data_IF_776476281211
#
_entry.id   IF_776476281211
#
_cell.length_a   1.000
_cell.length_b   1.000
_cell.length_c   1.000
_cell.angle_alpha   90.00
_cell.angle_beta   90.00
_cell.angle_gamma   90.00
#
_symmetry.space_group_name_H-M   'P 1'
#
loop_
_entity.id
_entity.type
_entity.pdbx_description
1 polymer ?
#
# COMPACT_ATOMS: atom_id res chain seq x y z
N UNK A 1 -25.86 -93.67 5.64
CA UNK A 1 -24.91 -92.70 5.65
C UNK A 1 -24.72 -91.93 5.00
N UNK A 2 -25.04 -90.58 5.39
CA UNK A 2 -25.06 -89.00 4.59
C UNK A 2 -24.04 -88.13 5.40
N UNK A 3 -23.07 -87.63 4.63
CA UNK A 3 -22.03 -87.01 4.76
C UNK A 3 -22.80 -85.53 4.36
N UNK A 4 -22.38 -84.61 5.16
CA UNK A 4 -23.07 -83.54 4.98
C UNK A 4 -21.92 -82.07 4.86
N UNK A 5 -22.07 -81.00 4.30
CA UNK A 5 -20.62 -80.25 3.84
C UNK A 5 -20.90 -79.12 4.67
N UNK A 6 -19.35 -78.78 5.67
CA UNK A 6 -19.52 -77.55 6.43
C UNK A 6 -19.18 -76.65 6.21
N UNK A 7 -19.60 -75.53 6.29
CA UNK A 7 -19.86 -73.93 5.69
C UNK A 7 -18.26 -73.38 6.48
N UNK A 8 -17.48 -73.24 6.00
CA UNK A 8 -16.39 -72.11 6.22
C UNK A 8 -16.95 -70.75 6.28
N UNK A 9 -17.26 -69.94 7.43
CA UNK A 9 -17.50 -68.37 7.25
C UNK A 9 -16.15 -67.86 7.72
N UNK A 10 -15.34 -67.23 6.22
CA UNK A 10 -14.94 -66.16 5.68
C UNK A 10 -14.96 -64.59 6.95
N UNK A 11 -14.33 -64.64 8.24
CA UNK A 11 -13.84 -63.63 8.79
C UNK A 11 -13.26 -63.00 8.14
N UNK A 12 -14.27 -61.77 7.72
CA UNK A 12 -13.19 -60.24 7.03
C UNK A 12 -13.07 -59.58 8.01
N UNK A 13 -11.61 -59.13 8.93
CA UNK A 13 -11.65 -57.93 9.57
C UNK A 13 -12.15 -56.98 9.16
N UNK A 14 -13.00 -56.40 10.27
CA UNK A 14 -13.84 -54.75 9.85
C UNK A 14 -12.56 -53.87 10.59
N UNK A 15 -11.35 -54.51 10.22
CA UNK A 15 -10.02 -53.11 10.78
C UNK A 15 -10.25 -52.30 9.63
N UNK A 16 -10.25 -52.22 8.22
CA UNK A 16 -10.34 -51.43 6.96
C UNK A 16 -10.80 -50.15 6.87
N UNK A 17 -12.12 -50.28 7.70
CA UNK A 17 -13.03 -49.37 6.82
C UNK A 17 -13.08 -47.88 7.79
N UNK A 18 -12.34 -47.81 9.22
CA UNK A 18 -12.80 -46.97 10.18
C UNK A 18 -11.32 -45.83 9.94
N UNK A 19 -10.58 -46.47 9.40
CA UNK A 19 -9.15 -45.28 8.74
C UNK A 19 -9.15 -44.74 7.64
N UNK A 20 -10.45 -44.98 6.53
CA UNK A 20 -10.25 -44.04 5.52
C UNK A 20 -11.34 -42.79 5.61
N UNK A 21 -12.71 -42.96 6.61
CA UNK A 21 -13.25 -41.93 7.06
C UNK A 21 -12.67 -40.67 7.96
N UNK A 22 -10.96 -40.81 8.85
CA UNK A 22 -10.65 -39.53 9.24
C UNK A 22 -9.11 -38.99 8.86
N UNK A 23 -9.13 -39.54 7.43
CA UNK A 23 -8.19 -39.00 6.56
C UNK A 23 -9.19 -38.11 5.56
N UNK A 24 -10.13 -37.82 5.90
CA UNK A 24 -11.07 -37.30 4.90
C UNK A 24 -11.43 -35.39 4.77
N UNK A 25 -11.25 -35.22 6.27
CA UNK A 25 -11.96 -34.10 7.18
C UNK A 25 -10.63 -33.40 6.73
N UNK A 26 -9.36 -34.11 7.04
CA UNK A 26 -7.81 -33.60 7.08
C UNK A 26 -7.72 -32.86 5.48
N UNK A 27 -7.86 -33.76 4.67
CA UNK A 27 -7.61 -33.01 3.24
C UNK A 27 -8.63 -31.89 2.83
N UNK A 28 -9.45 -31.85 3.36
CA UNK A 28 -10.52 -30.89 2.92
C UNK A 28 -10.20 -29.34 3.86
N UNK A 29 -9.90 -29.63 4.99
CA UNK A 29 -9.15 -28.45 5.24
C UNK A 29 -7.89 -27.77 5.28
N UNK A 30 -7.25 -28.99 4.88
CA UNK A 30 -5.32 -28.29 4.35
C UNK A 30 -6.18 -27.97 3.01
N UNK A 31 -7.14 -27.84 2.32
CA UNK A 31 -7.05 -27.47 0.65
C UNK A 31 -8.30 -25.96 0.79
N UNK A 32 -9.09 -26.06 1.87
CA UNK A 32 -9.25 -24.83 2.25
C UNK A 32 -8.41 -23.51 2.95
N UNK A 33 -7.38 -24.01 3.74
CA UNK A 33 -6.46 -23.63 4.10
C UNK A 33 -5.32 -22.78 2.93
N UNK A 34 -4.95 -23.50 2.23
CA UNK A 34 -4.87 -23.27 0.37
C UNK A 34 -5.32 -22.37 -0.92
N UNK A 35 -7.02 -22.68 -0.24
CA UNK A 35 -7.60 -21.97 -1.87
C UNK A 35 -7.51 -20.60 -0.70
N UNK A 36 -7.76 -20.04 0.41
CA UNK A 36 -7.07 -18.66 0.87
C UNK A 36 -6.27 -18.10 0.84
N UNK A 37 -5.36 -18.37 0.21
CA UNK A 37 -3.87 -17.60 0.09
C UNK A 37 -3.63 -17.61 -1.35
N UNK A 38 -4.41 -18.12 -2.46
CA UNK A 38 -4.06 -18.22 -3.63
C UNK A 38 -4.77 -16.73 -4.11
N UNK A 39 -5.61 -16.07 -3.39
CA UNK A 39 -6.35 -15.45 -4.15
C UNK A 39 -5.85 -13.61 -3.43
N UNK A 40 -4.74 -13.68 -2.61
CA UNK A 40 -4.27 -12.68 -2.26
C UNK A 40 -3.45 -12.03 -2.55
N UNK A 41 -3.95 -10.83 -3.34
CA UNK A 41 -2.86 -10.13 -4.33
C UNK A 41 -1.72 -9.16 -3.25
N UNK A 42 -0.57 -9.33 -3.58
CA UNK A 42 0.30 -8.44 -2.89
C UNK A 42 -0.25 -7.14 -2.49
N UNK A 43 -0.29 -6.78 -1.26
CA UNK A 43 -0.50 -4.88 -0.73
C UNK A 43 0.72 -3.94 -1.38
N UNK A 44 -0.07 -3.33 -2.52
CA UNK A 44 0.50 -1.92 -2.76
C UNK A 44 0.39 -0.90 -1.42
N UNK A 45 1.92 -0.28 -1.22
CA UNK A 45 1.69 0.97 -0.27
C UNK A 45 1.93 2.37 -1.13
N UNK A 46 1.15 3.29 -0.72
CA UNK A 46 0.82 4.62 -1.45
C UNK A 46 1.67 5.61 -0.05
N UNK A 47 2.75 6.16 -0.65
CA UNK A 47 2.77 7.43 -0.02
C UNK A 47 2.45 8.88 -0.95
N UNK A 48 1.43 9.67 -0.30
CA UNK A 48 0.84 10.77 -1.04
C UNK A 48 1.30 11.94 -0.02
N UNK A 49 1.62 13.29 -0.77
CA UNK A 49 1.81 14.06 -0.27
C UNK A 49 1.86 15.28 -0.87
N UNK A 50 2.03 16.56 -0.55
CA UNK A 50 2.10 18.04 -0.94
C UNK A 50 3.51 18.08 -1.40
N UNK A 51 3.91 18.95 -2.19
CA UNK A 51 5.34 19.52 -2.41
C UNK A 51 6.43 20.11 -0.85
N UNK A 52 6.90 20.35 -0.95
CA UNK A 52 7.81 20.84 -0.09
C UNK A 52 7.55 22.46 0.23
N UNK A 53 7.91 22.88 0.79
CA UNK A 53 7.92 24.58 1.46
C UNK A 53 8.27 25.45 0.15
N UNK A 54 7.96 26.45 -0.10
CA UNK A 54 8.14 27.10 -1.30
C UNK A 54 8.30 28.48 -0.35
N UNK A 55 8.52 29.81 -1.45
CA UNK A 55 8.52 31.16 -0.89
C UNK A 55 7.68 31.96 -1.62
N UNK A 56 6.01 32.02 -1.18
CA UNK A 56 5.45 32.57 -1.75
C UNK A 56 4.23 31.92 -2.91
N UNK A 57 4.72 32.93 -4.05
CA UNK A 57 4.62 32.24 -5.31
C UNK A 57 5.59 31.82 -6.45
N UNK A 58 7.01 31.45 -5.46
CA UNK A 58 7.93 30.84 -6.37
C UNK A 58 7.96 29.52 -6.77
N UNK A 59 8.28 28.74 -7.93
CA UNK A 59 7.75 27.50 -8.29
C UNK A 59 9.31 26.35 -7.91
N UNK A 60 10.34 27.24 -6.77
CA UNK A 60 11.37 26.23 -6.13
C UNK A 60 10.95 26.13 -4.69
N UNK A 61 11.96 25.04 -4.08
CA UNK A 61 11.70 25.00 -2.98
C UNK A 61 12.74 25.98 -1.85
N UNK A 62 12.26 26.06 -0.64
CA UNK A 62 13.10 27.13 0.25
C UNK A 62 14.00 25.88 0.70
N UNK A 63 14.89 26.62 1.79
CA UNK A 63 16.09 25.53 2.32
C UNK A 63 15.11 24.55 3.53
N UNK A 64 13.93 25.30 4.19
CA UNK A 64 13.01 24.43 4.53
C UNK A 64 12.19 22.95 3.54
N UNK A 65 11.85 23.67 2.76
CA UNK A 65 11.33 22.76 1.48
C UNK A 65 12.29 21.74 1.13
N UNK A 66 14.26 22.03 1.06
CA UNK A 66 15.15 20.89 0.53
C UNK A 66 15.30 20.10 1.41
N UNK A 67 15.55 20.79 3.05
CA UNK A 67 15.43 19.72 4.15
C UNK A 67 13.91 18.70 3.92
N UNK A 68 13.28 19.11 3.91
CA UNK A 68 11.75 18.37 3.87
C UNK A 68 12.09 17.45 2.80
N UNK A 69 12.33 17.34 1.97
CA UNK A 69 13.05 16.78 0.81
C UNK A 69 14.12 15.45 1.13
N UNK A 70 15.16 15.86 1.68
CA UNK A 70 16.03 15.13 2.45
C UNK A 70 15.54 13.63 2.83
N UNK A 71 14.51 14.70 3.75
CA UNK A 71 13.79 13.30 5.01
C UNK A 71 12.62 12.72 4.00
N UNK A 72 12.55 12.70 2.69
CA UNK A 72 11.64 12.41 2.17
C UNK A 72 12.45 11.39 1.22
N UNK A 73 13.38 11.71 1.06
CA UNK A 73 14.48 10.55 0.45
C UNK A 73 14.59 9.47 1.49
N UNK A 74 15.13 10.45 2.78
CA UNK A 74 15.24 8.96 3.64
C UNK A 74 14.32 7.75 4.06
N UNK A 75 12.93 8.52 4.10
CA UNK A 75 11.84 7.59 4.45
C UNK A 75 11.58 6.68 2.96
N UNK A 76 11.54 7.27 1.85
CA UNK A 76 11.14 6.31 0.63
C UNK A 76 12.62 5.47 0.24
N UNK A 77 13.80 5.99 1.08
CA UNK A 77 14.90 4.61 0.88
C UNK A 77 15.02 3.24 1.57
N UNK A 78 14.18 3.73 2.86
CA UNK A 78 13.91 2.80 3.99
C UNK A 78 12.93 1.93 4.10
N UNK A 79 11.64 2.24 2.72
CA UNK A 79 10.72 1.74 2.50
C UNK A 79 10.66 0.95 1.09
N UNK A 80 11.82 1.30 0.30
CA UNK A 80 12.12 0.86 -0.64
C UNK A 80 11.15 0.91 -1.71
N UNK A 81 10.85 2.23 -1.86
CA UNK A 81 10.21 3.30 -3.07
C UNK A 81 10.38 2.31 -4.30
N UNK A 82 9.40 2.05 -5.19
CA UNK A 82 9.69 1.06 -6.31
C UNK A 82 9.02 1.99 -7.87
N UNK A 83 8.06 3.23 -7.26
CA UNK A 83 7.41 4.20 -8.28
C UNK A 83 7.39 5.84 -7.57
N UNK A 84 8.16 6.66 -8.83
CA UNK A 84 8.06 8.43 -8.34
C UNK A 84 7.02 8.96 -9.40
N UNK A 85 5.96 9.40 -8.87
CA UNK A 85 5.21 10.35 -9.20
C UNK A 85 5.12 11.39 -8.93
N UNK A 86 4.87 12.45 -10.26
CA UNK A 86 5.16 14.48 -10.03
C UNK A 86 4.24 15.01 -10.67
N UNK A 87 3.54 16.00 -10.74
CA UNK A 87 3.37 17.09 -11.28
C UNK A 87 4.11 17.84 -11.81
N UNK A 88 4.07 18.20 -13.20
CA UNK A 88 5.05 18.87 -14.25
C UNK A 88 5.46 20.01 -13.67
N UNK A 89 5.57 20.65 -12.15
CA UNK A 89 6.05 21.77 -11.44
C UNK A 89 7.31 21.77 -10.78
N UNK A 90 8.13 22.29 -11.38
CA UNK A 90 9.77 22.99 -10.67
C UNK A 90 9.75 22.12 -9.02
N UNK A 91 8.78 23.19 -8.15
CA UNK A 91 8.53 22.33 -6.72
C UNK A 91 8.15 21.30 -6.78
N UNK A 92 7.10 19.87 -7.38
CA UNK A 92 7.04 19.15 -6.94
C UNK A 92 7.91 18.07 -7.44
N UNK A 93 8.78 18.57 -8.37
CA UNK A 93 9.81 17.69 -9.25
C UNK A 93 11.15 17.78 -7.82
N UNK A 94 11.50 18.73 -7.55
CA UNK A 94 12.76 19.53 -6.20
C UNK A 94 12.16 18.30 -5.19
N UNK A 95 11.35 18.12 -4.62
CA UNK A 95 10.64 17.68 -4.01
C UNK A 95 11.09 16.31 -3.33
N UNK A 96 11.08 15.38 -5.10
CA UNK A 96 11.23 13.68 -5.25
C UNK A 96 12.18 13.62 -5.94
N UNK A 97 13.52 14.75 -6.31
CA UNK A 97 15.05 14.49 -6.82
C UNK A 97 15.57 13.91 -6.29
N UNK A 98 15.65 14.22 -4.72
CA UNK A 98 16.68 13.37 -3.80
C UNK A 98 16.78 12.19 -3.48
N UNK A 99 15.19 11.50 -3.56
CA UNK A 99 14.68 10.43 -3.55
C UNK A 99 15.15 9.43 -5.20
N UNK A 100 15.11 10.51 -6.14
CA UNK A 100 14.39 9.95 -6.90
C UNK A 100 16.08 8.97 -7.41
N UNK A 101 16.86 10.19 -7.36
CA UNK A 101 18.72 9.81 -6.98
C UNK A 101 19.17 8.66 -6.21
N UNK A 102 18.52 8.50 -5.54
CA UNK A 102 19.14 7.81 -4.34
C UNK A 102 18.44 6.37 -4.49
N UNK A 103 17.86 5.72 -5.21
CA UNK A 103 16.84 5.06 -5.27
C UNK A 103 17.05 4.06 -6.97
N UNK A 104 17.53 5.12 -7.85
CA UNK A 104 17.74 4.96 -8.90
C UNK A 104 16.30 4.83 -9.48
N UNK A 105 15.26 5.51 -9.51
CA UNK A 105 14.05 5.18 -9.98
C UNK A 105 13.61 6.29 -9.89
N UNK A 106 13.06 6.62 -11.39
CA UNK A 106 12.77 7.52 -12.78
C UNK A 106 11.21 8.40 -11.95
N UNK A 107 11.03 9.71 -12.17
CA UNK A 107 9.90 10.32 -11.81
C UNK A 107 9.21 10.60 -12.89
N UNK A 108 8.02 9.67 -12.92
CA UNK A 108 6.76 9.85 -14.02
C UNK A 108 5.89 10.91 -13.33
N UNK A 109 6.01 11.59 -14.71
CA UNK A 109 4.70 12.84 -14.84
C UNK A 109 3.10 12.56 -15.05
N UNK A 110 2.12 12.93 -14.20
CA UNK A 110 0.96 13.19 -14.06
C UNK A 110 0.33 14.36 -14.30
N UNK A 111 -0.83 14.51 -14.83
CA UNK A 111 -1.28 15.56 -15.32
C UNK A 111 -2.30 16.19 -13.79
N UNK A 112 -2.06 17.26 -12.83
CA UNK A 112 -3.00 17.18 -12.14
C UNK A 112 -4.99 17.49 -12.06
N UNK A 113 -5.37 16.74 -11.25
CA UNK A 113 -6.80 16.50 -11.68
C UNK A 113 -7.32 15.22 -12.37
N UNK A 114 -5.99 14.70 -12.88
CA UNK A 114 -7.05 13.55 -13.00
C UNK A 114 -6.20 12.25 -12.43
N UNK A 115 -6.94 11.14 -12.75
CA UNK A 115 -7.25 10.00 -11.88
C UNK A 115 -7.11 8.96 -12.23
N UNK A 116 -7.30 8.69 -13.71
CA UNK A 116 -7.15 7.42 -14.49
C UNK A 116 -6.17 6.86 -14.18
N UNK A 117 -5.06 7.57 -14.40
CA UNK A 117 -3.58 7.34 -14.25
C UNK A 117 -3.44 6.01 -12.67
N UNK A 118 -4.19 6.24 -11.82
CA UNK A 118 -3.64 5.18 -10.70
C UNK A 118 -4.01 4.23 -10.99
N UNK A 119 -5.01 3.72 -11.67
CA UNK A 119 -5.64 1.93 -11.72
C UNK A 119 -3.89 1.21 -12.42
N UNK A 120 -3.59 2.32 -13.58
CA UNK A 120 -2.07 1.42 -14.56
C UNK A 120 -1.11 1.53 -13.41
N UNK A 121 -1.34 2.64 -12.11
CA UNK A 121 0.15 2.60 -11.32
C UNK A 121 0.06 1.54 -10.56
N UNK A 122 -0.96 1.31 -10.08
CA UNK A 122 -1.37 -0.13 -9.20
C UNK A 122 -1.20 -0.78 -10.05
N UNK A 123 -1.42 -1.70 -10.80
CA UNK A 123 -1.27 -2.77 -11.89
C UNK A 123 0.14 -3.05 -11.97
N UNK A 124 0.87 -1.85 -12.52
CA UNK A 124 2.29 -1.84 -12.39
C UNK A 124 2.96 -2.44 -11.42
N UNK A 125 2.74 -2.03 -10.23
CA UNK A 125 3.86 -1.55 -8.99
C UNK A 125 3.07 -2.77 -7.82
N UNK A 126 2.15 -3.89 -8.18
CA UNK A 126 1.77 -4.54 -7.23
C UNK A 126 2.46 -5.28 -6.28
N UNK A 127 2.09 -5.00 -4.97
CA UNK A 127 3.36 -5.67 -3.85
C UNK A 127 4.59 -4.17 -3.63
N UNK A 128 4.42 -3.45 -4.44
CA UNK A 128 5.31 -2.06 -4.68
C UNK A 128 5.22 -0.95 -3.32
N UNK A 129 6.26 -0.37 -3.64
CA UNK A 129 5.51 1.17 -2.67
C UNK A 129 5.57 2.45 -3.92
N UNK A 130 4.89 3.14 -3.91
CA UNK A 130 4.84 4.55 -5.09
C UNK A 130 4.70 5.29 -4.09
N UNK A 131 5.67 6.95 -4.36
CA UNK A 131 5.43 7.57 -3.59
C UNK A 131 4.77 8.68 -4.80
N UNK A 132 4.18 9.39 -4.78
CA UNK A 132 3.17 10.48 -4.93
C UNK A 132 3.57 11.64 -4.31
N UNK A 133 3.84 13.17 -5.13
CA UNK A 133 4.19 13.99 -4.80
C UNK A 133 2.95 15.17 -5.60
N UNK A 134 1.74 15.98 -4.91
CA UNK A 134 1.50 16.73 -6.20
C UNK A 134 1.12 18.32 -4.84
N UNK A 135 0.09 18.95 -5.04
CA UNK A 135 -0.19 20.32 -4.46
C UNK A 135 -1.49 20.19 -3.21
N UNK A 136 -1.75 20.96 -2.72
CA UNK A 136 -2.81 21.09 -1.27
C UNK A 136 -4.33 20.76 -1.74
N UNK A 137 -4.79 21.08 -3.33
CA UNK A 137 -5.77 20.57 -3.99
C UNK A 137 -6.00 19.79 -4.74
N UNK A 138 -4.59 18.30 -4.67
CA UNK A 138 -4.59 17.63 -6.07
C UNK A 138 -4.39 16.69 -4.97
N UNK A 139 -3.47 16.67 -3.72
CA UNK A 139 -3.21 15.16 -3.17
C UNK A 139 -4.27 14.55 -2.29
N UNK A 140 -5.54 15.13 -1.49
CA UNK A 140 -6.37 14.83 -1.14
C UNK A 140 -7.72 13.79 -1.82
N UNK A 141 -7.97 14.31 -3.02
CA UNK A 141 -8.51 13.92 -4.46
C UNK A 141 -7.83 12.41 -4.74
N UNK A 142 -6.30 12.42 -4.59
CA UNK A 142 -5.89 10.80 -4.84
C UNK A 142 -5.93 10.03 -3.99
N UNK A 143 -5.93 10.43 -2.31
CA UNK A 143 -6.46 9.68 -1.13
C UNK A 143 -7.56 9.33 -1.25
N UNK A 144 -8.39 10.05 -1.21
CA UNK A 144 -9.78 9.44 -1.75
C UNK A 144 -10.18 8.52 -2.81
N UNK A 145 -9.65 8.84 -3.98
CA UNK A 145 -9.43 8.04 -4.77
C UNK A 145 -9.12 6.23 -4.24
N UNK A 146 -7.93 6.03 -3.41
CA UNK A 146 -7.01 5.04 -3.79
C UNK A 146 -7.62 4.39 -2.45
N UNK A 147 -8.40 5.13 -1.37
CA UNK A 147 -8.79 4.51 0.31
C UNK A 147 -9.92 4.94 0.42
N UNK A 148 -10.86 5.62 -0.08
CA UNK A 148 -12.27 6.45 0.51
C UNK A 148 -11.96 7.42 1.90
N UNK A 149 -10.82 7.73 2.05
CA UNK A 149 -10.48 8.35 3.42
C UNK A 149 -10.74 9.85 3.14
N UNK A 150 -11.53 10.62 3.63
CA UNK A 150 -11.90 12.03 3.46
C UNK A 150 -11.28 12.63 5.10
N UNK A 151 -9.95 13.52 4.15
CA UNK A 151 -9.12 14.56 5.40
C UNK A 151 -10.08 15.59 5.03
N UNK A 152 -9.34 16.38 6.34
CA UNK A 152 -9.86 18.05 6.26
C UNK A 152 -8.77 18.72 5.38
N UNK A 153 -9.07 19.58 4.40
CA UNK A 153 -8.45 20.51 3.76
C UNK A 153 -7.11 20.70 3.98
N UNK A 154 -5.86 20.61 3.28
CA UNK A 154 -4.65 21.70 3.17
C UNK A 154 -4.22 22.72 3.19
N UNK A 155 -3.70 23.10 4.75
CA UNK A 155 -4.36 24.51 5.04
C UNK A 155 -2.86 25.53 3.87
N UNK A 156 -2.60 26.32 3.34
CA UNK A 156 -1.98 27.22 2.57
C UNK A 156 -0.48 27.02 2.71
N UNK A 157 -0.30 26.94 4.24
CA UNK A 157 1.31 26.96 4.76
C UNK A 157 1.55 25.29 5.39
N UNK A 158 0.56 24.38 5.08
CA UNK A 158 0.84 23.59 5.71
C UNK A 158 1.67 22.18 4.23
N UNK A 159 2.80 21.56 5.24
CA UNK A 159 3.54 20.80 4.12
C UNK A 159 4.15 19.66 4.77
N UNK A 160 4.05 19.25 5.81
CA UNK A 160 4.14 18.22 7.02
C UNK A 160 3.48 17.15 6.65
N UNK A 161 2.02 17.10 5.96
CA UNK A 161 1.32 16.29 6.11
C UNK A 161 1.86 15.12 5.02
N UNK A 162 1.37 13.46 5.83
CA UNK A 162 1.79 12.63 4.75
C UNK A 162 0.55 11.55 4.94
N UNK A 163 0.26 11.15 3.79
CA UNK A 163 -0.98 9.80 3.96
C UNK A 163 -0.03 8.76 3.46
N UNK A 164 -0.42 7.98 4.37
CA UNK A 164 0.33 6.31 4.19
C UNK A 164 -0.91 5.43 3.75
N UNK A 165 -0.76 4.94 2.47
CA UNK A 165 -2.36 3.86 2.47
C UNK A 165 -1.66 2.76 2.06
N UNK A 166 -2.43 1.64 1.56
CA UNK A 166 -2.17 0.47 1.16
C UNK A 166 -3.76 0.05 0.68
N UNK A 167 -3.19 -0.60 -0.79
CA UNK A 167 -4.30 -1.15 -1.47
C UNK A 167 -3.98 -2.67 -1.93
N UNK A 168 -4.62 -3.37 -2.45
CA UNK A 168 -4.65 -4.43 -3.30
C UNK A 168 -5.09 -5.30 -2.18
N UNK A 169 -5.71 -4.97 -1.21
CA UNK A 169 -6.17 -5.87 0.13
C UNK A 169 -7.83 -5.95 -0.03
N UNK A 170 -8.60 -6.55 1.12
CA UNK A 170 -10.13 -6.83 0.75
C UNK A 170 -10.60 -5.23 1.08
N UNK A 171 -9.57 -4.29 2.25
CA UNK A 171 -10.18 -3.50 2.36
C UNK A 171 -8.97 -2.38 2.50
N UNK A 172 -9.09 -1.23 1.45
CA UNK A 172 -8.22 -0.36 1.53
C UNK A 172 -8.11 0.52 2.99
N UNK A 173 -6.34 0.99 3.30
CA UNK A 173 -6.50 1.55 4.48
C UNK A 173 -5.63 3.03 3.98
N UNK A 174 -5.71 4.14 5.19
CA UNK A 174 -4.84 5.15 5.06
C UNK A 174 -4.56 5.49 6.14
N UNK A 175 -3.32 5.79 7.04
CA UNK A 175 -3.12 6.67 8.36
C UNK A 175 -2.29 8.35 7.44
N UNK A 176 -3.19 9.37 8.07
CA UNK A 176 -2.67 10.07 8.59
C UNK A 176 -1.79 10.58 9.43
N UNK A 177 -0.60 11.18 8.60
CA UNK A 177 0.62 11.00 9.34
C UNK A 177 1.60 12.31 9.26
N UNK A 178 2.36 13.06 10.28
CA UNK A 178 3.29 14.23 9.80
C UNK A 178 4.94 13.92 9.45
N UNK A 179 5.60 14.55 8.99
CA UNK A 179 6.58 14.14 8.74
C UNK A 179 7.36 15.40 8.67
N UNK A 180 8.76 15.71 9.58
CA UNK A 180 9.53 16.75 9.43
C UNK A 180 9.16 17.60 10.32
N UNK A 181 9.88 19.48 10.26
CA UNK A 181 9.48 19.88 10.86
C UNK A 181 7.73 20.70 11.00
N UNK A 182 7.15 20.69 12.11
CA UNK A 182 5.70 21.60 11.54
C UNK A 182 5.62 22.72 11.21
N UNK A 183 4.89 22.03 10.14
CA UNK A 183 4.08 23.63 9.16
C UNK A 183 3.47 24.57 9.92
N UNK A 184 3.56 25.82 9.33
CA UNK A 184 2.51 27.04 9.86
C UNK A 184 1.47 26.36 9.97
N UNK A 185 0.95 26.70 10.71
CA UNK A 185 -1.00 26.39 10.94
C UNK A 185 -1.14 24.78 11.15
N UNK A 186 -0.04 23.88 11.69
CA UNK A 186 -0.22 22.37 11.71
C UNK A 186 -1.09 22.43 13.23
N UNK A 187 -1.99 22.10 14.43
CA UNK A 187 -2.32 22.11 15.40
C UNK A 187 -1.28 21.42 16.06
N UNK A 188 -0.97 22.02 17.12
CA UNK A 188 0.30 21.64 18.10
C UNK A 188 0.15 20.40 19.02
N UNK A 189 0.79 19.46 18.81
CA UNK A 189 1.20 17.76 19.52
C UNK A 189 0.67 18.56 21.08
N UNK A 190 0.28 19.27 21.56
CA UNK A 190 0.08 20.28 23.05
C UNK A 190 -1.60 20.14 22.76
N UNK A 191 -2.22 20.41 22.25
CA UNK A 191 -3.91 19.82 21.92
C UNK A 191 -4.61 19.12 22.21
N UNK A 192 -4.07 17.77 22.78
CA UNK A 192 -4.96 16.53 22.77
C UNK A 192 -5.10 16.52 24.14
#
# INVERSE_FOLDING_TARGET
MILQPETRRSRFPRICVMILLGLLPMAIFAHQIHAKEEGAQAATTWIVIRHAERAGNADQLTDAGNRRAELLKQLGTAIRTTAIYSTDYQRTRETVTPLAEKTDVAIQIYSPGKLDWLQQAQSEHVGGVIVIVGHSNTTLPIVEALSGYQAKPIGHDEYDRLFLLQTGTAEPTCLELRYGESSAGAPSADAA
#
